data_IF_919177056718
#
_entry.id   IF_919177056718
#
_cell.length_a   1.000
_cell.length_b   1.000
_cell.length_c   1.000
_cell.angle_alpha   90.00
_cell.angle_beta   90.00
_cell.angle_gamma   90.00
#
_symmetry.space_group_name_H-M   'P 1'
#
loop_
_entity.id
_entity.type
_entity.pdbx_description
1 polymer ?
#
# COMPACT_ATOMS: atom_id res chain seq x y z
N UNK A 1 -0.37 12.53 10.07
CA UNK A 1 0.04 11.08 9.49
C UNK A 1 0.05 10.55 10.83
N UNK A 2 0.28 8.46 10.52
CA UNK A 2 0.43 8.27 11.41
C UNK A 2 2.07 7.82 11.28
N UNK A 3 2.68 7.58 12.47
CA UNK A 3 4.00 7.77 12.79
C UNK A 3 4.57 6.53 13.50
N UNK A 4 5.64 6.53 14.00
CA UNK A 4 6.74 5.22 14.22
C UNK A 4 6.34 5.29 15.50
N UNK A 5 5.82 6.18 16.02
CA UNK A 5 5.10 6.01 17.46
C UNK A 5 4.32 5.57 18.15
N UNK A 6 2.96 5.77 16.83
CA UNK A 6 1.89 4.85 16.88
C UNK A 6 1.97 3.81 16.33
N UNK A 7 2.79 3.42 15.46
CA UNK A 7 3.33 1.64 15.25
C UNK A 7 3.68 1.01 16.35
N UNK A 8 4.79 1.71 17.30
CA UNK A 8 5.13 1.35 18.23
C UNK A 8 4.95 1.03 19.19
N UNK A 9 3.55 1.78 19.55
CA UNK A 9 2.59 1.57 20.26
C UNK A 9 1.59 0.69 19.78
N UNK A 10 1.15 0.51 19.12
CA UNK A 10 0.20 -0.43 18.51
C UNK A 10 0.80 -2.27 18.73
N UNK A 11 1.85 -2.12 18.34
CA UNK A 11 2.47 -3.58 18.39
C UNK A 11 3.29 -3.61 19.98
N UNK A 12 3.02 -2.67 20.90
CA UNK A 12 3.23 -2.96 22.26
C UNK A 12 2.06 -3.48 23.02
N UNK A 13 0.87 -2.60 22.31
CA UNK A 13 -0.33 -3.55 22.72
C UNK A 13 -0.99 -4.89 22.66
N UNK A 14 -0.66 -5.34 21.30
CA UNK A 14 -0.62 -6.45 20.54
C UNK A 14 0.04 -8.02 21.71
N UNK A 15 1.22 -7.16 21.63
CA UNK A 15 1.82 -7.99 22.81
C UNK A 15 1.27 -8.25 24.38
N UNK A 16 1.20 -7.45 25.16
CA UNK A 16 0.26 -6.91 26.12
C UNK A 16 -1.67 -7.65 25.90
N UNK A 17 -1.93 -7.76 25.29
CA UNK A 17 -3.03 -8.83 24.74
C UNK A 17 -2.47 -10.06 24.50
N UNK A 18 -1.35 -10.94 24.54
CA UNK A 18 -1.03 -12.32 24.26
C UNK A 18 -0.80 -12.86 22.68
N UNK A 19 -0.39 -11.34 22.34
CA UNK A 19 0.33 -11.74 20.70
C UNK A 19 1.96 -12.53 21.29
N UNK A 20 2.25 -13.17 20.51
CA UNK A 20 3.53 -13.76 20.24
C UNK A 20 4.25 -12.96 19.25
N UNK A 21 3.10 -12.51 18.38
CA UNK A 21 3.81 -11.56 17.39
C UNK A 21 3.04 -10.71 16.76
N UNK A 22 3.57 -9.46 16.60
CA UNK A 22 2.56 -8.29 16.01
C UNK A 22 3.63 -7.81 15.14
N UNK A 23 2.96 -7.08 13.69
CA UNK A 23 3.70 -6.15 12.33
C UNK A 23 2.60 -5.59 12.23
N UNK A 24 3.28 -4.17 12.34
CA UNK A 24 2.14 -3.19 11.57
C UNK A 24 2.52 -2.02 10.22
N UNK A 25 1.99 -2.18 9.51
CA UNK A 25 2.52 -1.63 8.30
C UNK A 25 1.49 -0.16 8.19
N UNK A 26 1.72 0.76 7.88
CA UNK A 26 1.41 2.18 7.51
C UNK A 26 1.70 2.45 6.19
N UNK A 27 0.55 2.59 4.80
CA UNK A 27 0.60 2.96 3.56
C UNK A 27 -0.14 3.68 3.12
N UNK A 28 0.80 4.92 2.39
CA UNK A 28 0.22 5.94 1.62
C UNK A 28 0.80 5.74 0.01
N UNK A 29 -0.49 5.19 -0.59
CA UNK A 29 -0.48 5.42 -2.21
C UNK A 29 -1.40 6.84 -2.62
N UNK A 30 -0.50 7.26 -3.74
CA UNK A 30 -1.60 8.22 -4.80
C UNK A 30 -1.01 7.32 -5.94
N UNK A 31 -2.01 7.26 -6.63
CA UNK A 31 -2.22 6.88 -8.06
C UNK A 31 -2.66 7.71 -8.97
N UNK A 32 -2.20 8.24 -10.16
CA UNK A 32 -2.29 8.75 -11.76
C UNK A 32 -2.83 8.55 -12.57
N UNK A 33 -3.66 8.30 -13.84
CA UNK A 33 -3.11 7.48 -14.72
C UNK A 33 -4.87 8.18 -15.79
N UNK A 34 -3.95 8.28 -17.05
CA UNK A 34 -5.31 8.38 -18.07
C UNK A 34 -5.12 7.33 -19.09
N UNK A 35 -6.10 7.00 -20.33
CA UNK A 35 -6.40 6.90 -21.55
C UNK A 35 -6.12 7.65 -22.12
N UNK A 36 -5.51 7.59 -23.63
CA UNK A 36 -5.71 8.90 -24.03
C UNK A 36 -5.82 7.31 -25.58
N UNK A 37 -6.87 7.97 -26.55
CA UNK A 37 -7.02 7.24 -27.80
C UNK A 37 -7.57 8.13 -28.77
N UNK A 38 -6.64 7.67 -30.38
CA UNK A 38 -6.53 8.75 -30.67
C UNK A 38 -6.39 9.98 -30.72
N UNK A 39 -5.41 10.72 -30.04
CA UNK A 39 -5.20 12.29 -29.85
C UNK A 39 -6.37 12.35 -28.58
N UNK A 40 -7.22 11.87 -28.36
CA UNK A 40 -8.69 12.48 -27.18
C UNK A 40 -8.39 11.46 -25.84
N UNK A 41 -8.14 12.34 -24.69
CA UNK A 41 -8.38 11.47 -23.53
C UNK A 41 -9.63 11.39 -23.34
N UNK A 42 -9.54 9.83 -23.34
CA UNK A 42 -11.40 8.91 -22.77
C UNK A 42 -11.42 8.82 -21.60
N UNK A 43 -10.30 8.53 -20.71
CA UNK A 43 -10.36 8.44 -19.36
C UNK A 43 -9.21 8.85 -18.49
N UNK A 44 -9.69 9.53 -17.05
CA UNK A 44 -8.41 9.43 -16.28
C UNK A 44 -8.92 9.23 -15.10
N UNK A 45 -7.89 8.54 -14.11
CA UNK A 45 -8.36 7.89 -13.11
C UNK A 45 -7.53 8.66 -12.28
N UNK A 46 -7.57 9.13 -10.81
CA UNK A 46 -6.99 9.72 -9.59
C UNK A 46 -7.64 9.12 -8.29
N UNK A 47 -6.23 8.23 -7.60
CA UNK A 47 -7.04 7.96 -6.17
C UNK A 47 -5.80 8.42 -5.54
N UNK A 48 -6.56 8.80 -4.46
CA UNK A 48 -5.30 8.76 -2.83
C UNK A 48 -6.05 7.66 -2.11
N UNK A 49 -5.14 6.66 -1.61
CA UNK A 49 -5.01 5.08 -0.54
C UNK A 49 -4.33 5.72 1.23
N UNK A 50 -5.20 5.92 2.18
CA UNK A 50 -4.49 5.14 3.31
C UNK A 50 -4.56 4.67 4.05
N UNK A 51 -3.70 3.61 4.24
CA UNK A 51 -4.25 2.85 5.25
C UNK A 51 -3.46 2.55 6.60
N UNK A 52 -3.67 1.62 7.25
CA UNK A 52 -2.98 0.83 8.07
C UNK A 52 -3.71 -0.45 8.17
N UNK A 53 -2.52 -1.48 8.54
CA UNK A 53 -2.70 -3.08 8.65
C UNK A 53 -1.88 -3.63 9.80
N UNK A 54 -2.38 -4.22 10.63
CA UNK A 54 -2.03 -4.64 11.95
C UNK A 54 -2.30 -6.77 11.49
N UNK A 55 -1.21 -7.11 11.67
CA UNK A 55 -0.64 -8.98 11.72
C UNK A 55 -0.47 -9.04 12.75
N UNK A 56 -0.90 -10.09 13.91
CA UNK A 56 -0.66 -10.72 14.79
C UNK A 56 -0.22 -12.33 14.76
N UNK A 57 0.27 -12.51 15.87
CA UNK A 57 0.24 -14.48 15.97
C UNK A 57 -0.70 -14.56 17.61
N UNK A 58 -0.96 -15.28 17.63
CA UNK A 58 -1.92 -15.27 19.08
C UNK A 58 -2.06 -17.23 19.08
N UNK A 59 -1.66 -17.69 20.02
CA UNK A 59 -1.98 -19.33 20.16
C UNK A 59 -1.32 -20.05 18.53
N UNK A 60 -0.28 -19.51 17.88
CA UNK A 60 -0.47 -19.99 16.95
C UNK A 60 -0.89 -19.68 15.89
N UNK A 61 -1.52 -18.73 15.64
CA UNK A 61 -2.84 -18.44 14.70
C UNK A 61 -2.51 -16.85 14.19
N UNK A 62 -2.87 -16.71 12.85
CA UNK A 62 -3.20 -15.20 12.33
C UNK A 62 -4.21 -14.93 12.43
N UNK A 63 -4.00 -13.26 12.55
CA UNK A 63 -4.75 -12.52 13.20
C UNK A 63 -4.15 -11.30 11.74
N UNK A 64 -5.36 -10.93 11.22
CA UNK A 64 -5.16 -9.73 10.21
C UNK A 64 -5.93 -8.81 10.51
N UNK A 65 -6.19 -7.01 10.61
CA UNK A 65 -6.92 -6.67 10.19
C UNK A 65 -6.39 -5.20 9.26
N UNK A 66 -7.00 -4.81 8.90
CA UNK A 66 -6.51 -3.32 7.97
C UNK A 66 -8.14 -2.39 8.31
N UNK A 67 -7.39 -1.07 8.38
CA UNK A 67 -8.21 0.36 8.26
C UNK A 67 -7.72 1.44 7.07
N UNK A 68 -8.73 1.51 6.62
CA UNK A 68 -8.33 2.81 5.56
C UNK A 68 -8.66 4.22 6.15
N UNK A 69 -7.82 5.02 5.63
CA UNK A 69 -7.92 5.96 6.02
C UNK A 69 -7.39 6.77 8.21
N UNK A 70 -7.05 5.88 8.85
CA UNK A 70 -6.67 5.79 10.25
C UNK A 70 -6.77 6.84 11.23
N UNK A 71 -6.95 7.02 12.11
CA UNK A 71 -6.87 8.62 13.16
C UNK A 71 -5.98 7.01 14.24
N UNK A 72 -5.89 7.91 15.53
CA UNK A 72 -4.98 7.33 16.45
C UNK A 72 -5.89 5.96 17.75
N UNK A 73 -7.74 6.47 17.65
CA UNK A 73 -8.45 5.55 18.17
C UNK A 73 -8.31 4.61 17.57
N UNK A 74 -8.50 4.52 15.92
CA UNK A 74 -8.63 3.70 15.34
C UNK A 74 -7.47 2.48 15.38
N UNK A 75 -6.69 2.88 15.68
CA UNK A 75 -5.41 1.99 15.77
C UNK A 75 -5.46 0.88 16.98
N UNK A 76 -5.98 1.33 18.02
CA UNK A 76 -6.21 0.11 19.33
C UNK A 76 -7.43 -0.83 18.76
N UNK A 77 -8.55 -0.13 18.12
CA UNK A 77 -9.49 -0.79 17.73
C UNK A 77 -9.25 -2.07 17.08
N UNK A 78 -8.08 -1.74 15.88
CA UNK A 78 -7.36 -2.49 14.66
C UNK A 78 -6.65 -3.66 15.46
N UNK A 79 -5.92 -3.61 16.42
CA UNK A 79 -5.10 -4.75 17.47
C UNK A 79 -5.84 -5.44 18.15
N UNK A 80 -7.17 -4.99 18.37
CA UNK A 80 -8.01 -5.61 19.34
C UNK A 80 -9.09 -6.74 18.71
N UNK A 81 -9.52 -6.50 17.16
CA UNK A 81 -9.77 -7.07 15.97
C UNK A 81 -9.00 -7.75 15.58
N UNK A 82 -7.75 -7.55 15.31
CA UNK A 82 -6.63 -8.76 14.75
C UNK A 82 -6.61 -9.93 15.84
N UNK A 83 -6.36 -9.59 17.36
CA UNK A 83 -6.06 -10.43 18.11
C UNK A 83 -7.30 -11.36 18.51
N UNK A 84 -8.32 -11.04 18.52
CA UNK A 84 -9.50 -11.70 18.98
C UNK A 84 -9.86 -12.41 17.18
N UNK A 85 -9.22 -12.14 15.60
CA UNK A 85 -9.63 -12.79 14.76
C UNK A 85 -8.31 -13.87 14.94
N UNK A 86 -7.13 -13.48 15.43
CA UNK A 86 -6.35 -14.63 15.78
C UNK A 86 -6.90 -15.94 16.94
N UNK A 87 -7.29 -15.28 17.56
CA UNK A 87 -8.11 -16.70 18.93
C UNK A 87 -8.90 -17.13 18.39
N UNK A 88 -10.11 -16.47 17.56
CA UNK A 88 -11.07 -17.04 17.30
C UNK A 88 -10.83 -18.53 16.48
N UNK A 89 -9.33 -18.10 15.36
CA UNK A 89 -8.96 -19.38 14.51
C UNK A 89 -8.19 -20.20 15.33
N UNK A 90 -7.72 -19.64 16.34
CA UNK A 90 -6.48 -21.15 17.08
C UNK A 90 -7.20 -22.63 17.20
N UNK A 91 -7.95 -22.57 17.28
CA UNK A 91 -8.61 -24.19 18.20
C UNK A 91 -8.70 -24.37 16.76
N UNK A 92 -8.90 -23.88 15.35
CA UNK A 92 -9.15 -24.74 13.99
C UNK A 92 -7.88 -24.82 12.92
N UNK A 93 -6.53 -24.30 13.65
CA UNK A 93 -5.37 -23.90 12.71
C UNK A 93 -5.01 -25.73 13.42
N UNK A 94 -4.29 -26.24 12.09
CA UNK A 94 -3.76 -27.74 11.90
C UNK A 94 -2.43 -27.42 12.22
N UNK A 95 -1.64 -26.78 12.40
CA UNK A 95 -0.26 -26.72 12.05
C UNK A 95 0.04 -24.95 12.91
N UNK A 96 0.60 -24.74 14.34
CA UNK A 96 1.02 -24.14 15.04
C UNK A 96 2.13 -23.46 13.88
N UNK A 97 1.72 -21.86 13.95
CA UNK A 97 2.67 -20.90 13.43
C UNK A 97 4.08 -20.73 14.56
N UNK A 98 5.03 -21.42 14.22
CA UNK A 98 6.43 -20.73 14.83
C UNK A 98 6.96 -20.03 14.01
N UNK A 99 7.84 -18.66 14.52
CA UNK A 99 8.39 -17.78 13.39
C UNK A 99 10.00 -18.29 13.98
N UNK A 100 10.57 -18.37 13.08
CA UNK A 100 12.16 -18.36 13.06
C UNK A 100 13.02 -16.92 14.20
N UNK A 101 13.95 -17.32 15.38
CA UNK A 101 14.30 -16.40 15.88
C UNK A 101 15.07 -15.77 14.61
N UNK A 102 15.06 -14.46 14.84
CA UNK A 102 15.65 -13.53 14.17
C UNK A 102 16.51 -12.84 15.44
N UNK A 103 17.55 -11.52 14.80
CA UNK A 103 17.85 -10.75 15.76
C UNK A 103 17.34 -9.71 15.27
N UNK A 104 16.87 -8.88 16.36
CA UNK A 104 16.07 -7.47 16.00
C UNK A 104 17.18 -6.24 15.28
N UNK A 105 16.99 -5.82 14.24
CA UNK A 105 17.52 -4.53 14.16
C UNK A 105 16.91 -3.98 13.63
N UNK A 106 17.20 -2.42 13.94
CA UNK A 106 16.41 -1.15 13.10
C UNK A 106 17.20 -0.38 11.73
N UNK A 107 16.33 -0.32 10.87
CA UNK A 107 17.01 -0.03 10.03
C UNK A 107 16.24 1.29 9.19
N UNK A 108 16.66 2.23 8.74
CA UNK A 108 16.33 3.14 7.95
C UNK A 108 16.84 3.25 6.60
N UNK A 109 15.93 2.70 5.55
CA UNK A 109 16.06 3.15 4.52
C UNK A 109 15.51 3.97 3.16
N UNK A 110 15.97 4.78 3.09
CA UNK A 110 15.59 5.64 1.96
C UNK A 110 16.03 5.55 0.15
N UNK A 111 15.26 5.10 -0.84
CA UNK A 111 15.24 4.81 -1.64
C UNK A 111 15.55 5.82 -2.57
N UNK A 112 15.89 7.22 -2.88
CA UNK A 112 16.00 8.69 -3.38
C UNK A 112 16.08 8.45 -4.95
N UNK A 113 14.84 9.07 -5.55
CA UNK A 113 14.77 8.79 -7.02
C UNK A 113 15.75 9.68 -7.91
N UNK A 114 16.64 9.28 -8.83
CA UNK A 114 17.21 9.77 -9.09
C UNK A 114 16.68 11.35 -10.01
N UNK A 115 15.45 11.41 -10.52
CA UNK A 115 14.91 12.32 -10.77
C UNK A 115 13.64 12.21 -9.74
N UNK A 116 13.24 13.86 -9.25
CA UNK A 116 11.94 13.82 -8.79
C UNK A 116 10.95 13.22 -9.91
N UNK A 117 10.40 11.85 -9.32
CA UNK A 117 9.14 11.32 -10.22
C UNK A 117 8.06 11.99 -10.29
N UNK A 118 7.71 12.44 -9.75
CA UNK A 118 6.25 13.50 -9.86
C UNK A 118 6.34 14.32 -10.62
N UNK A 119 6.29 13.75 -11.98
CA UNK A 119 6.26 14.44 -13.62
C UNK A 119 4.80 15.21 -13.60
N UNK A 120 5.15 16.60 -13.57
CA UNK A 120 3.61 17.11 -13.38
C UNK A 120 2.36 16.23 -14.78
N UNK A 121 1.64 15.91 -14.31
CA UNK A 121 0.92 15.10 -14.76
C UNK A 121 -0.07 15.86 -16.79
N UNK A 122 -0.09 16.90 -16.46
CA UNK A 122 0.16 17.40 -17.76
C UNK A 122 1.31 16.90 -19.34
N UNK A 123 2.36 16.91 -18.10
CA UNK A 123 3.66 17.14 -19.43
C UNK A 123 3.41 15.29 -19.61
N UNK A 124 2.84 14.16 -18.77
CA UNK A 124 2.77 13.39 -19.35
C UNK A 124 1.73 13.03 -20.68
N UNK A 125 0.92 13.77 -20.28
CA UNK A 125 -0.37 14.00 -21.23
C UNK A 125 0.30 14.59 -22.40
N UNK A 126 1.16 15.49 -22.55
CA UNK A 126 1.78 16.18 -23.21
C UNK A 126 2.39 14.87 -24.63
N UNK A 127 3.46 13.99 -23.62
CA UNK A 127 4.47 13.47 -24.11
C UNK A 127 3.36 12.40 -24.90
N UNK A 128 2.29 11.70 -23.99
CA UNK A 128 1.29 10.84 -24.86
C UNK A 128 0.86 11.01 -25.84
N UNK A 129 0.50 12.67 -26.09
CA UNK A 129 -0.29 13.05 -27.60
C UNK A 129 0.99 12.89 -28.68
N UNK A 130 2.18 13.39 -28.29
CA UNK A 130 3.43 13.68 -29.11
C UNK A 130 3.75 12.13 -29.31
N UNK A 131 3.37 10.94 -28.64
CA UNK A 131 3.85 9.91 -29.40
C UNK A 131 2.89 9.31 -29.79
N UNK A 132 1.11 9.84 -29.58
CA UNK A 132 0.45 9.02 -30.44
C UNK A 132 0.20 9.52 -31.32
N UNK A 133 0.54 10.93 -32.03
CA UNK A 133 0.92 11.76 -33.12
C UNK A 133 1.70 10.88 -34.01
N UNK A 134 2.86 10.28 -33.71
CA UNK A 134 3.97 9.78 -34.24
C UNK A 134 3.37 8.12 -34.59
N UNK A 135 2.90 7.56 -33.85
CA UNK A 135 1.98 6.54 -33.77
C UNK A 135 1.29 6.26 -35.12
N UNK A 136 0.16 7.36 -35.34
CA UNK A 136 -1.24 8.10 -36.18
C UNK A 136 -0.48 8.25 -37.21
N UNK A 137 0.75 8.86 -37.66
CA UNK A 137 1.58 9.03 -38.57
C UNK A 137 1.76 7.96 -39.76
N UNK A 138 1.76 7.06 -38.97
CA UNK A 138 2.00 6.09 -39.83
C UNK A 138 1.16 5.33 -40.76
N UNK A 139 0.66 4.88 -41.92
CA UNK A 139 0.29 4.14 -43.38
C UNK A 139 -0.56 2.89 -42.56
N UNK A 140 -1.62 2.45 -42.30
CA UNK A 140 -1.84 1.06 -42.18
C UNK A 140 -2.41 1.42 -40.55
N UNK A 141 -1.91 2.48 -40.02
CA UNK A 141 -2.55 2.41 -38.47
C UNK A 141 -4.22 2.89 -38.34
N UNK A 142 -5.15 2.08 -37.98
CA UNK A 142 -6.61 2.87 -37.59
C UNK A 142 -6.84 3.25 -36.20
N UNK A 143 -6.27 2.80 -35.02
CA UNK A 143 -6.40 2.66 -34.33
C UNK A 143 -5.02 2.90 -33.29
N UNK A 144 -4.68 4.04 -31.99
CA UNK A 144 -3.83 4.36 -31.35
C UNK A 144 -4.24 4.24 -29.80
N UNK A 145 -3.85 3.39 -29.13
CA UNK A 145 -4.16 3.28 -27.49
C UNK A 145 -2.88 3.59 -26.40
N UNK A 146 -2.61 4.84 -25.44
CA UNK A 146 -1.86 5.12 -24.87
C UNK A 146 -2.36 4.89 -23.65
N UNK A 147 -1.81 4.14 -22.75
CA UNK A 147 -2.18 4.34 -20.96
C UNK A 147 -0.88 4.72 -20.55
N UNK A 148 -1.26 5.52 -19.48
CA UNK A 148 -0.18 6.06 -19.03
C UNK A 148 -0.60 6.72 -17.13
N UNK A 149 0.71 6.74 -16.64
CA UNK A 149 -0.14 7.18 -15.09
C UNK A 149 1.21 6.78 -14.44
N UNK A 150 1.48 7.01 -13.28
CA UNK A 150 2.36 7.02 -11.90
C UNK A 150 1.53 6.42 -10.98
N UNK A 151 2.12 5.80 -10.25
CA UNK A 151 2.03 5.54 -8.74
C UNK A 151 3.52 5.76 -7.62
N UNK A 152 2.83 6.51 -6.44
CA UNK A 152 3.92 7.27 -5.59
C UNK A 152 3.35 5.99 -4.05
N UNK A 153 4.37 5.67 -3.70
CA UNK A 153 4.18 4.93 -2.48
C UNK A 153 5.20 5.14 -1.12
N UNK A 154 4.71 5.53 -0.01
CA UNK A 154 4.93 5.43 1.49
C UNK A 154 5.09 4.46 2.03
N UNK A 155 6.02 3.97 2.87
CA UNK A 155 5.65 2.85 3.80
C UNK A 155 6.29 3.09 4.95
#
# INVERSE_FOLDING_TARGET
MLDEDVASKAIGYALELGASYADVRVEYRESRGFLLENGSIEHTASSIDHGLSIRVIVDGAWGFYAVAEPNREDVSDAVDKAVRLARGSSSRVKERVILADTNAYSDMVEFGFKVDSRVEFARLIDYAKEYDSIIRSREGIYKSTINAGYDYVEK
#
